data_IF_999934944541
#
_entry.id   IF_999934944541
#
_cell.length_a   1.000
_cell.length_b   1.000
_cell.length_c   1.000
_cell.angle_alpha   90.00
_cell.angle_beta   90.00
_cell.angle_gamma   90.00
#
_symmetry.space_group_name_H-M   'P 1'
#
loop_
_entity.id
_entity.type
_entity.pdbx_description
1 polymer ?
#
# COMPACT_ATOMS: atom_id res chain seq x y z
N UNK A 1 -50.81 4.30 35.27
CA UNK A 1 -50.00 4.74 35.09
C UNK A 1 -49.14 3.57 34.21
N UNK A 2 -49.06 4.54 32.81
CA UNK A 2 -48.16 3.77 31.86
C UNK A 2 -46.69 4.08 32.21
N UNK A 3 -46.01 3.34 32.30
CA UNK A 3 -44.79 3.37 32.45
C UNK A 3 -43.92 2.76 31.05
N UNK A 4 -43.87 4.02 30.35
CA UNK A 4 -42.43 4.13 29.03
C UNK A 4 -41.61 3.78 29.22
N UNK A 5 -40.46 2.74 28.95
CA UNK A 5 -39.32 2.30 29.13
C UNK A 5 -39.08 2.58 27.48
N UNK A 6 -37.98 4.00 27.75
CA UNK A 6 -37.14 4.33 26.73
C UNK A 6 -35.53 3.38 26.86
N UNK A 7 -35.87 2.68 25.76
CA UNK A 7 -34.39 1.87 25.25
C UNK A 7 -33.53 2.40 24.54
N UNK A 8 -32.20 3.01 25.06
CA UNK A 8 -31.31 3.85 24.64
C UNK A 8 -31.01 2.74 23.46
N UNK A 9 -31.01 3.50 22.20
CA UNK A 9 -30.38 2.79 21.48
C UNK A 9 -28.96 3.47 21.12
N UNK A 10 -27.68 2.50 21.56
CA UNK A 10 -26.76 2.96 21.80
C UNK A 10 -25.94 2.85 19.99
N UNK A 11 -25.99 3.41 19.31
CA UNK A 11 -25.25 3.50 17.92
C UNK A 11 -24.04 3.36 18.69
N UNK A 12 -23.16 2.05 18.27
CA UNK A 12 -22.21 1.53 17.89
C UNK A 12 -21.81 2.71 16.63
N UNK A 13 -20.97 3.73 16.39
CA UNK A 13 -20.31 3.89 15.57
C UNK A 13 -19.35 2.98 15.33
N UNK A 14 -19.51 2.06 14.56
CA UNK A 14 -18.41 1.58 13.77
C UNK A 14 -17.26 1.96 13.48
N UNK A 15 -16.07 2.45 14.67
CA UNK A 15 -14.84 3.09 13.74
C UNK A 15 -14.67 2.54 12.15
N UNK A 16 -14.56 3.45 11.25
CA UNK A 16 -14.50 3.05 10.15
C UNK A 16 -13.06 2.97 10.34
N UNK A 17 -12.30 2.06 10.27
CA UNK A 17 -10.60 1.44 10.51
C UNK A 17 -10.22 1.57 9.10
N UNK A 18 -10.10 2.79 7.81
CA UNK A 18 -9.38 2.48 6.72
C UNK A 18 -8.51 1.54 6.89
N UNK A 19 -8.77 0.41 5.90
CA UNK A 19 -7.56 -0.71 5.27
C UNK A 19 -6.92 -1.11 6.51
N UNK A 20 -7.25 -2.09 7.66
CA UNK A 20 -6.30 -2.52 8.60
C UNK A 20 -5.39 -3.62 7.78
N UNK A 21 -4.62 -3.69 8.74
CA UNK A 21 -3.73 -4.93 8.60
C UNK A 21 -4.19 -5.95 7.59
N UNK A 22 -5.62 -6.63 7.87
CA UNK A 22 -6.16 -7.35 7.23
C UNK A 22 -6.70 -6.89 5.94
N UNK A 23 -6.91 -5.39 5.63
CA UNK A 23 -7.40 -5.27 4.28
C UNK A 23 -6.08 -4.85 3.17
N UNK A 24 -4.86 -4.99 3.99
CA UNK A 24 -4.07 -4.45 3.16
C UNK A 24 -3.67 -6.23 2.88
N UNK A 25 -3.23 -6.94 3.75
CA UNK A 25 -3.31 -8.82 3.57
C UNK A 25 -3.79 -9.07 2.78
N UNK A 26 -4.97 -8.69 2.48
CA UNK A 26 -6.06 -9.41 1.26
C UNK A 26 -5.79 -8.50 -0.49
N UNK A 27 -5.17 -7.46 -0.41
CA UNK A 27 -4.96 -7.09 -1.68
C UNK A 27 -3.70 -7.42 -1.66
N UNK A 28 -3.04 -7.45 -0.97
CA UNK A 28 -1.62 -8.33 -1.92
C UNK A 28 -1.75 -9.91 -1.92
N UNK A 29 -2.57 -10.73 -1.03
CA UNK A 29 -3.03 -12.15 -1.36
C UNK A 29 -3.33 -12.40 -2.79
N UNK A 30 -4.31 -11.37 -2.92
CA UNK A 30 -5.10 -11.46 -4.52
C UNK A 30 -3.96 -11.16 -5.45
N UNK A 31 -3.20 -10.17 -5.50
CA UNK A 31 -2.32 -9.86 -6.09
C UNK A 31 -1.32 -10.37 -6.55
N UNK A 32 -1.12 -11.53 -5.21
CA UNK A 32 -0.16 -12.82 -5.44
C UNK A 32 -0.27 -13.72 -6.16
N UNK A 33 -1.88 -13.77 -6.56
CA UNK A 33 -1.97 -14.87 -7.26
C UNK A 33 -1.72 -14.66 -8.83
N UNK A 34 -1.98 -13.48 -9.25
CA UNK A 34 -1.53 -12.89 -10.38
C UNK A 34 -0.07 -13.01 -11.22
N UNK A 35 0.87 -13.08 -10.07
CA UNK A 35 2.86 -13.29 -10.35
C UNK A 35 2.74 -14.57 -11.13
N UNK A 36 3.47 -14.46 -12.00
CA UNK A 36 4.29 -15.64 -12.68
C UNK A 36 4.84 -16.05 -11.50
N UNK A 37 5.33 -17.37 -12.00
CA UNK A 37 6.41 -18.54 -11.28
C UNK A 37 7.98 -18.00 -10.94
N UNK A 38 8.08 -16.92 -11.88
CA UNK A 38 9.84 -16.52 -11.93
C UNK A 38 9.65 -15.14 -11.40
N UNK A 39 8.61 -14.34 -11.27
CA UNK A 39 8.33 -12.93 -10.29
C UNK A 39 8.03 -13.21 -8.82
N UNK A 40 7.26 -14.78 -8.47
CA UNK A 40 6.98 -14.99 -7.28
C UNK A 40 8.18 -15.59 -6.79
N UNK A 41 9.60 -16.14 -6.97
CA UNK A 41 10.99 -16.20 -6.82
C UNK A 41 11.36 -15.20 -6.43
N UNK A 42 11.75 -14.07 -7.25
CA UNK A 42 12.17 -12.98 -6.91
C UNK A 42 11.88 -12.45 -6.01
N UNK A 43 10.28 -11.74 -5.72
CA UNK A 43 9.91 -11.67 -4.85
C UNK A 43 10.18 -12.33 -3.62
N UNK A 44 9.70 -13.08 -3.14
CA UNK A 44 10.39 -14.05 -2.40
C UNK A 44 11.62 -14.05 -1.78
N UNK A 45 12.97 -14.10 -2.42
CA UNK A 45 14.27 -13.84 -2.48
C UNK A 45 14.53 -12.79 -1.79
N UNK A 46 13.74 -11.39 -2.32
CA UNK A 46 13.94 -10.20 -1.77
C UNK A 46 13.10 -9.88 -0.60
N UNK A 47 12.73 -10.25 -0.49
CA UNK A 47 11.87 -10.18 1.33
C UNK A 47 12.58 -11.79 1.88
N UNK A 48 12.94 -12.40 1.69
CA UNK A 48 13.68 -13.37 2.71
C UNK A 48 12.60 -14.21 2.97
N UNK A 49 11.37 -14.26 2.73
CA UNK A 49 10.21 -14.86 3.34
C UNK A 49 9.58 -16.31 1.84
N UNK A 50 9.66 -17.09 2.05
CA UNK A 50 9.37 -18.27 0.99
C UNK A 50 8.01 -19.31 1.50
N UNK A 51 7.03 -18.24 2.58
CA UNK A 51 5.72 -19.20 2.94
C UNK A 51 5.03 -18.62 1.60
N UNK A 52 3.24 -19.59 1.88
CA UNK A 52 2.51 -19.04 1.10
C UNK A 52 2.01 -17.87 1.08
N UNK A 53 2.05 -16.57 2.18
CA UNK A 53 1.71 -15.35 2.50
C UNK A 53 2.48 -14.83 2.60
N UNK A 54 3.87 -14.56 2.24
CA UNK A 54 4.93 -13.79 1.92
C UNK A 54 4.30 -12.32 1.69
N UNK A 55 3.91 -12.13 0.63
CA UNK A 55 3.37 -10.51 0.59
C UNK A 55 2.41 -10.15 1.19
N UNK A 56 1.19 -11.11 1.56
CA UNK A 56 0.58 -10.56 2.84
C UNK A 56 0.88 -10.06 4.29
N UNK A 57 1.99 -11.12 4.50
CA UNK A 57 3.36 -10.69 5.59
C UNK A 57 3.70 -9.27 5.88
N UNK A 58 4.33 -9.12 4.84
CA UNK A 58 4.87 -7.45 4.88
C UNK A 58 3.97 -6.28 4.63
N UNK A 59 2.68 -6.56 3.65
CA UNK A 59 1.64 -5.30 2.97
C UNK A 59 0.95 -4.29 4.11
N UNK A 60 1.64 -4.45 5.39
CA UNK A 60 1.20 -3.39 6.31
C UNK A 60 2.31 -2.97 7.09
N UNK A 61 4.00 -3.21 6.48
CA UNK A 61 4.52 -2.73 7.10
C UNK A 61 4.64 -1.21 6.85
N UNK A 62 4.72 -0.39 5.48
CA UNK A 62 4.43 0.61 5.45
C UNK A 62 3.82 1.82 6.30
N UNK A 63 2.45 1.46 6.88
CA UNK A 63 1.81 1.65 7.70
C UNK A 63 2.79 1.91 9.75
N UNK A 64 3.57 0.93 9.74
CA UNK A 64 4.18 0.64 11.33
C UNK A 64 5.19 1.60 10.62
N UNK A 65 6.09 1.58 9.86
CA UNK A 65 7.22 2.09 9.16
C UNK A 65 7.10 3.75 9.73
N UNK A 66 6.38 4.36 9.21
CA UNK A 66 6.00 5.83 9.18
C UNK A 66 6.07 6.36 10.77
N UNK A 67 5.74 5.72 11.67
CA UNK A 67 5.69 5.58 13.07
C UNK A 67 7.39 5.74 14.06
N UNK A 68 8.06 4.85 13.13
CA UNK A 68 9.51 4.50 14.02
C UNK A 68 10.49 5.40 13.63
N UNK A 69 10.99 6.48 14.25
CA UNK A 69 11.51 7.31 14.30
C UNK A 69 12.53 7.87 13.60
N UNK A 70 12.09 9.03 12.63
CA UNK A 70 13.11 9.46 12.00
C UNK A 70 11.91 9.31 10.39
N UNK A 71 10.91 8.46 10.14
CA UNK A 71 10.55 7.94 9.05
C UNK A 71 9.15 8.43 9.22
N UNK A 72 8.75 9.93 9.35
CA UNK A 72 7.67 10.77 9.44
C UNK A 72 7.59 11.30 8.22
N UNK A 73 8.46 11.75 7.24
CA UNK A 73 8.80 11.93 5.91
C UNK A 73 7.91 11.07 5.57
N UNK A 74 7.38 9.34 5.37
CA UNK A 74 6.85 8.36 4.44
C UNK A 74 5.23 8.40 4.57
N UNK A 75 4.76 9.77 5.90
CA UNK A 75 3.18 9.52 6.14
C UNK A 75 2.81 10.07 4.77
N UNK A 76 3.04 11.46 4.21
CA UNK A 76 2.36 11.72 3.29
C UNK A 76 2.49 10.62 1.52
N UNK A 77 2.90 9.63 1.76
CA UNK A 77 2.57 8.47 0.55
C UNK A 77 1.73 7.18 0.87
N UNK A 78 1.04 7.60 1.98
CA UNK A 78 -0.01 6.58 2.15
C UNK A 78 -1.59 7.11 1.31
N UNK A 79 -1.42 7.98 1.35
CA UNK A 79 -3.13 8.48 0.93
C UNK A 79 -2.33 10.34 -0.13
N UNK A 80 -3.33 10.08 -1.26
CA UNK A 80 -3.79 11.40 -2.17
C UNK A 80 -5.02 12.24 -1.57
N UNK A 81 -5.16 13.96 -1.80
CA UNK A 81 -6.49 14.46 -1.50
C UNK A 81 -6.41 15.14 -2.21
N UNK A 82 -7.77 14.67 -3.64
CA UNK A 82 -8.40 15.59 -4.36
C UNK A 82 -8.56 16.99 -3.53
N UNK A 83 -8.19 18.16 -4.42
CA UNK A 83 -8.82 19.43 -3.51
C UNK A 83 -10.58 19.66 -4.40
N UNK A 84 -11.28 18.70 -4.93
CA UNK A 84 -12.39 18.66 -5.63
C UNK A 84 -13.27 19.77 -5.45
N UNK A 85 -13.93 20.70 -5.49
CA UNK A 85 -15.26 21.44 -5.45
C UNK A 85 -16.07 20.05 -5.25
N UNK A 86 -17.13 20.61 -4.31
CA UNK A 86 -17.89 20.01 -4.30
C UNK A 86 -19.08 18.60 -4.91
N UNK A 87 -18.83 17.42 -5.18
CA UNK A 87 -19.49 16.51 -6.06
C UNK A 87 -20.71 17.02 -6.31
N UNK A 88 -21.27 17.42 -7.21
CA UNK A 88 -20.87 15.79 -8.71
C UNK A 88 -20.00 16.60 -9.72
N UNK A 89 -19.38 17.81 -9.86
CA UNK A 89 -19.50 18.56 -10.77
C UNK A 89 -17.85 18.63 -11.38
N UNK A 90 -16.63 17.75 -11.05
CA UNK A 90 -15.54 17.94 -10.87
C UNK A 90 -15.08 16.79 -10.00
N UNK A 91 -14.78 15.33 -10.30
CA UNK A 91 -13.91 14.17 -9.31
C UNK A 91 -13.07 13.70 -10.48
N UNK A 92 -11.55 14.70 -10.35
CA UNK A 92 -10.50 14.42 -10.81
C UNK A 92 -9.11 14.46 -10.28
N UNK A 93 -8.21 13.73 -10.09
CA UNK A 93 -6.48 14.15 -9.74
C UNK A 93 -5.91 14.80 -10.27
N UNK A 94 -5.43 16.32 -9.67
CA UNK A 94 -4.47 17.12 -10.49
C UNK A 94 -2.91 17.33 -10.52
N UNK A 95 -2.23 16.53 -10.47
CA UNK A 95 -1.10 16.49 -10.10
C UNK A 95 -0.19 17.86 -10.85
N UNK A 96 0.46 18.89 -10.11
CA UNK A 96 1.03 18.85 -8.90
C UNK A 96 0.20 18.91 -7.94
N UNK A 97 -1.02 19.60 -7.74
CA UNK A 97 -2.04 20.75 -7.08
C UNK A 97 -2.38 19.54 -5.99
N UNK A 98 -2.29 18.27 -6.28
CA UNK A 98 -2.80 17.12 -5.09
C UNK A 98 -1.98 16.34 -4.41
N UNK A 99 -0.70 16.69 -5.23
CA UNK A 99 0.32 15.84 -4.46
C UNK A 99 1.57 16.86 -4.19
N UNK A 100 1.50 17.24 -2.88
CA UNK A 100 2.56 18.36 -2.83
C UNK A 100 4.28 17.60 -2.89
N UNK A 101 4.96 18.29 -2.89
CA UNK A 101 6.93 18.28 -3.78
C UNK A 101 7.10 17.41 -2.91
N UNK A 102 6.63 17.07 -1.14
CA UNK A 102 7.36 16.48 -0.49
C UNK A 102 6.48 14.78 -0.75
N UNK A 103 5.89 14.52 -1.74
CA UNK A 103 5.14 13.43 -2.48
C UNK A 103 4.12 12.84 -2.06
N UNK A 104 3.36 12.00 -2.17
CA UNK A 104 1.98 11.63 -2.30
C UNK A 104 1.96 9.78 -2.19
N UNK A 105 1.05 9.00 -2.35
CA UNK A 105 0.98 7.69 -2.52
C UNK A 105 1.22 7.54 -4.32
N UNK A 106 0.77 8.75 -5.11
CA UNK A 106 0.73 8.60 -6.64
C UNK A 106 2.44 8.32 -7.13
N UNK A 107 3.32 9.55 -6.29
CA UNK A 107 4.83 9.35 -6.91
C UNK A 107 5.78 8.46 -6.34
N UNK A 108 4.93 8.02 -4.80
CA UNK A 108 5.69 6.70 -4.17
C UNK A 108 5.19 5.55 -5.08
N UNK A 109 4.23 5.12 -5.91
CA UNK A 109 4.51 4.28 -6.59
C UNK A 109 5.14 4.19 -7.71
N UNK A 110 4.51 5.06 -8.28
CA UNK A 110 5.68 5.77 -9.41
C UNK A 110 7.12 5.72 -9.54
N UNK A 111 7.60 5.91 -8.27
CA UNK A 111 9.01 5.92 -7.66
C UNK A 111 9.25 4.44 -7.53
N UNK A 112 8.73 4.16 -6.91
CA UNK A 112 9.24 2.56 -6.59
C UNK A 112 8.84 1.52 -7.16
N UNK A 113 7.93 1.96 -8.54
CA UNK A 113 7.95 0.81 -9.25
C UNK A 113 9.10 0.76 -10.45
N UNK A 114 9.65 2.06 -10.53
CA UNK A 114 10.41 2.26 -11.47
C UNK A 114 11.87 2.22 -10.58
N UNK A 115 12.51 1.78 -9.14
CA UNK A 115 13.35 1.07 -8.65
C UNK A 115 13.34 -0.08 -8.66
N UNK A 116 12.13 -1.24 -8.53
CA UNK A 116 12.33 -2.40 -8.88
C UNK A 116 12.48 -3.02 -9.71
N UNK A 117 11.73 -2.24 -10.69
CA UNK A 117 11.95 -2.50 -12.32
C UNK A 117 13.71 -2.20 -12.31
N UNK A 118 14.62 -1.43 -11.95
CA UNK A 118 15.76 -1.26 -12.48
C UNK A 118 16.22 -2.33 -11.53
N UNK A 119 16.23 -2.52 -10.23
CA UNK A 119 16.84 -3.76 -9.29
C UNK A 119 16.92 -4.79 -9.90
N UNK A 120 15.40 -4.93 -10.45
CA UNK A 120 15.37 -6.12 -11.21
C UNK A 120 16.20 -6.75 -12.57
N UNK A 121 16.42 -5.17 -13.50
CA UNK A 121 17.06 -5.46 -14.52
C UNK A 121 18.52 -5.97 -14.29
N UNK A 122 18.78 -4.88 -13.09
CA UNK A 122 20.41 -5.52 -13.06
C UNK A 122 20.78 -6.59 -12.46
N UNK A 123 19.69 -7.57 -12.08
CA UNK A 123 20.10 -8.91 -10.99
C UNK A 123 20.49 -9.75 -12.52
N UNK A 124 19.04 -9.74 -13.01
CA UNK A 124 19.19 -10.56 -14.20
C UNK A 124 20.37 -10.26 -15.91
N UNK A 125 20.94 -9.25 -15.42
CA UNK A 125 22.33 -9.03 -16.25
C UNK A 125 23.34 -9.63 -15.47
N UNK A 126 23.32 -9.45 -14.31
CA UNK A 126 24.62 -9.84 -13.32
C UNK A 126 24.30 -11.04 -13.20
N UNK A 127 23.29 -12.29 -13.40
CA UNK A 127 23.19 -13.43 -13.74
C UNK A 127 23.53 -14.03 -14.63
N UNK A 128 23.11 -13.35 -16.20
CA UNK A 128 23.82 -13.59 -17.40
C UNK A 128 25.32 -13.13 -17.52
N UNK A 129 25.94 -12.51 -16.94
CA UNK A 129 27.48 -12.18 -17.02
C UNK A 129 27.94 -13.32 -16.57
N UNK A 130 27.38 -13.73 -15.46
CA UNK A 130 28.40 -14.70 -14.36
C UNK A 130 28.10 -16.33 -15.36
N UNK A 131 26.98 -16.30 -16.24
CA UNK A 131 26.54 -17.71 -16.85
C UNK A 131 27.87 -17.64 -17.95
N UNK A 132 28.10 -16.77 -18.77
CA UNK A 132 29.22 -16.64 -19.80
C UNK A 132 31.09 -16.57 -19.09
N UNK A 133 31.28 -16.14 -18.24
CA UNK A 133 32.35 -16.39 -17.54
C UNK A 133 32.50 -17.65 -16.94
#
# INVERSE_FOLDING_TARGET
MKTSVVLPVVLQAAAVSAWGKLGHATVASVAQQYLTPNTVKQVQAILGDNTTTYMGNIASWADSFRYEGGNEWSTGFHFVNGHDAPPPESCHLILPEDCPPEGCVVSAIGNYVCLTSAVMTKKVNDELTNQYL
#
